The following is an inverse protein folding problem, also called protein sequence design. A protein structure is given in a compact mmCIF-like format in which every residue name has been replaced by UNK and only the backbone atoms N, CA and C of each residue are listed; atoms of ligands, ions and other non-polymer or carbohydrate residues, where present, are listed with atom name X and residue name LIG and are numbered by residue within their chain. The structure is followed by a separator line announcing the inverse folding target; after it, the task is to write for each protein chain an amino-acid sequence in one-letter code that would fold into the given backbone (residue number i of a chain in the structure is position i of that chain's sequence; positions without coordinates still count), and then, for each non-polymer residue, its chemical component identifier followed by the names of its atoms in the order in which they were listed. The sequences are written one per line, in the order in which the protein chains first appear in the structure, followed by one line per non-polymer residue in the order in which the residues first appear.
data_IF_275536453828
#
_entry.id   IF_275536453828
#
_cell.length_a   1.000
_cell.length_b   1.000
_cell.length_c   1.000
_cell.angle_alpha   90.00
_cell.angle_beta   90.00
_cell.angle_gamma   90.00
#
_symmetry.space_group_name_H-M   'P 1'
#
loop_
_entity.id
_entity.type
_entity.pdbx_description
1 polymer ?
#
# COMPACT_ATOMS: atom_id res chain seq x y z
N UNK A 1 21.62 -6.35 -8.76
CA UNK A 1 21.97 -6.59 -10.46
C UNK A 1 21.46 -4.65 -10.51
N UNK A 2 22.21 -4.18 -11.63
CA UNK A 2 22.00 -2.74 -11.84
C UNK A 2 20.88 -2.13 -12.51
N UNK A 3 20.19 -1.21 -12.59
CA UNK A 3 18.76 -0.56 -13.36
C UNK A 3 19.90 -0.28 -14.60
N UNK A 4 19.02 -0.84 -15.64
CA UNK A 4 19.44 -1.16 -17.38
C UNK A 4 19.30 -0.31 -18.12
N UNK A 5 19.16 0.85 -17.70
CA UNK A 5 18.84 1.96 -18.19
C UNK A 5 19.06 3.53 -17.95
N UNK A 6 20.34 4.05 -18.70
CA UNK A 6 19.82 5.46 -18.60
C UNK A 6 19.58 6.66 -17.38
N UNK A 7 19.27 5.94 -16.62
CA UNK A 7 18.43 6.80 -15.24
C UNK A 7 19.62 6.59 -13.90
N UNK A 8 19.68 7.41 -13.38
CA UNK A 8 20.48 8.00 -12.33
C UNK A 8 20.09 7.19 -11.35
N UNK A 9 20.35 6.07 -10.73
CA UNK A 9 20.11 5.62 -9.67
C UNK A 9 20.67 5.97 -8.31
N UNK A 10 20.20 5.84 -6.95
CA UNK A 10 20.76 6.15 -5.57
C UNK A 10 21.33 4.23 -5.36
N UNK A 11 21.97 4.07 -4.79
CA UNK A 11 21.43 2.77 -3.51
C UNK A 11 21.27 3.51 -2.19
N UNK A 12 20.41 2.67 -1.94
CA UNK A 12 20.05 3.14 -0.36
C UNK A 12 19.82 1.69 0.32
N UNK A 13 20.10 1.61 1.78
CA UNK A 13 19.82 0.32 2.37
C UNK A 13 18.77 0.90 3.53
N UNK A 14 17.72 1.68 3.25
CA UNK A 14 16.76 2.47 4.14
C UNK A 14 15.86 3.07 3.00
N UNK A 15 14.53 3.40 3.56
CA UNK A 15 13.83 4.47 3.01
C UNK A 15 13.76 5.66 4.34
N UNK A 16 13.31 7.00 3.85
CA UNK A 16 13.40 8.16 4.77
C UNK A 16 14.28 8.49 5.36
N UNK A 17 14.98 7.71 6.44
CA UNK A 17 16.04 8.13 7.22
C UNK A 17 16.79 6.28 7.37
N UNK A 18 17.80 6.70 8.49
CA UNK A 18 18.81 5.02 7.96
C UNK A 18 18.41 4.55 9.62
N UNK A 19 16.95 4.98 10.21
CA UNK A 19 16.58 4.18 11.15
C UNK A 19 15.57 2.97 10.87
N UNK A 20 15.35 3.35 9.59
CA UNK A 20 14.38 2.49 9.07
C UNK A 20 14.61 1.49 7.84
N UNK A 21 15.70 0.39 8.57
CA UNK A 21 16.09 -0.16 6.68
C UNK A 21 15.02 -1.15 6.31
N UNK A 22 16.23 -1.21 5.30
CA UNK A 22 15.06 -2.15 4.38
C UNK A 22 15.89 -3.76 4.28
N UNK A 23 15.13 -4.48 3.95
CA UNK A 23 15.61 -6.21 4.01
C UNK A 23 15.03 -6.99 3.01
N UNK A 24 15.73 -7.78 2.76
CA UNK A 24 14.83 -8.56 1.62
C UNK A 24 14.66 -9.42 2.11
N UNK A 25 13.64 -10.04 1.28
CA UNK A 25 13.03 -11.62 1.69
C UNK A 25 13.62 -12.79 0.94
N UNK A 26 13.80 -13.43 1.86
CA UNK A 26 14.63 -14.61 1.10
C UNK A 26 14.18 -16.05 1.34
N UNK A 27 12.67 -16.19 1.82
CA UNK A 27 11.98 -17.30 2.02
C UNK A 27 11.01 -17.03 2.62
N UNK A 28 10.16 -18.04 2.72
CA UNK A 28 8.97 -17.91 3.52
C UNK A 28 8.72 -18.96 4.61
N UNK A 29 8.12 -18.79 5.83
CA UNK A 29 8.16 -19.78 7.01
C UNK A 29 7.18 -20.72 6.96
N UNK A 30 6.77 -21.44 7.69
CA UNK A 30 5.85 -22.25 7.93
C UNK A 30 4.22 -21.75 7.92
N UNK A 31 3.95 -20.63 8.11
CA UNK A 31 2.96 -19.55 8.42
C UNK A 31 2.87 -18.87 7.17
N UNK A 32 3.60 -19.02 6.12
CA UNK A 32 3.54 -18.51 4.75
C UNK A 32 3.68 -16.66 5.46
N UNK A 33 4.76 -16.56 6.61
CA UNK A 33 5.26 -15.30 6.61
C UNK A 33 6.97 -14.89 5.77
N UNK A 34 6.83 -13.57 5.38
CA UNK A 34 8.33 -13.70 4.61
C UNK A 34 9.48 -14.01 5.96
N UNK A 35 10.37 -14.80 5.17
CA UNK A 35 12.03 -14.49 6.09
C UNK A 35 12.59 -13.81 5.22
N UNK A 36 13.14 -12.89 6.39
CA UNK A 36 14.10 -11.56 5.54
C UNK A 36 15.29 -11.71 6.56
N UNK A 37 16.55 -11.55 6.30
CA UNK A 37 17.88 -10.74 5.88
C UNK A 37 18.16 -10.01 6.81
N UNK A 38 19.45 -9.60 7.09
CA UNK A 38 19.49 -8.14 7.79
C UNK A 38 19.34 -7.12 6.25
N UNK A 39 19.74 -5.97 6.78
CA UNK A 39 19.71 -4.59 6.34
C UNK A 39 20.58 -5.30 4.77
N UNK A 40 19.74 -4.61 3.23
CA UNK A 40 19.65 -4.87 2.24
C UNK A 40 20.03 -3.60 1.21
N UNK A 41 21.08 -4.06 0.37
CA UNK A 41 20.98 -1.82 -0.61
C UNK A 41 20.08 -2.41 -1.87
N UNK A 42 18.97 -1.13 -1.93
CA UNK A 42 18.22 -1.70 -3.14
C UNK A 42 18.68 -0.24 -3.89
N UNK A 43 18.26 -0.78 -5.04
CA UNK A 43 18.88 1.10 -6.69
C UNK A 43 17.36 1.47 -6.63
N UNK A 44 17.11 2.91 -6.31
CA UNK A 44 16.21 3.44 -6.80
C UNK A 44 16.62 5.03 -7.21
N UNK A 45 15.33 5.36 -8.00
CA UNK A 45 15.37 6.47 -8.61
C UNK A 45 15.15 7.39 -7.39
N UNK A 46 15.95 8.80 -7.52
CA UNK A 46 15.97 9.32 -6.42
C UNK A 46 14.39 10.32 -5.83
N UNK A 47 14.02 10.42 -6.62
CA UNK A 47 12.88 10.91 -6.37
C UNK A 47 11.76 9.94 -5.76
N UNK A 48 11.73 8.78 -6.92
CA UNK A 48 10.80 7.63 -6.03
C UNK A 48 10.97 7.36 -4.67
N UNK A 49 12.88 7.31 -4.91
CA UNK A 49 12.85 6.57 -3.22
C UNK A 49 12.63 7.65 -2.13
N UNK A 50 12.37 8.96 -2.41
CA UNK A 50 11.69 10.19 -1.42
C UNK A 50 10.26 9.56 -1.13
N UNK A 51 9.83 9.53 -2.26
CA UNK A 51 8.09 9.14 -2.26
C UNK A 51 7.50 7.60 -1.47
N UNK A 52 8.80 6.75 -1.22
CA UNK A 52 9.04 5.54 -0.94
C UNK A 52 9.18 6.26 0.92
N UNK A 53 10.20 7.25 1.18
CA UNK A 53 10.12 7.78 2.38
C UNK A 53 9.14 8.40 2.51
N UNK A 54 8.46 9.21 2.21
CA UNK A 54 6.85 9.67 2.57
C UNK A 54 5.42 8.34 2.83
N UNK A 55 5.71 7.63 1.95
CA UNK A 55 5.18 5.91 2.54
C UNK A 55 5.22 6.01 3.70
N UNK A 56 6.72 5.88 4.32
CA UNK A 56 7.42 5.40 5.86
C UNK A 56 6.04 6.38 6.77
N UNK A 57 7.25 7.72 6.74
CA UNK A 57 6.66 8.59 7.49
C UNK A 57 5.08 8.84 8.18
N UNK A 58 4.27 8.46 7.10
CA UNK A 58 2.86 8.88 6.79
C UNK A 58 2.00 7.36 7.34
N UNK A 59 3.09 6.14 7.31
CA UNK A 59 2.50 4.81 8.07
C UNK A 59 2.46 5.13 9.59
N UNK A 60 3.53 5.83 10.14
CA UNK A 60 3.99 5.49 11.76
C UNK A 60 3.18 6.86 12.37
N UNK A 61 2.64 8.10 11.13
CA UNK A 61 1.82 8.95 11.68
C UNK A 61 0.29 8.41 11.93
N UNK A 62 -0.10 7.50 11.25
CA UNK A 62 -1.72 6.91 10.94
C UNK A 62 -1.63 5.69 11.91
N UNK A 63 -0.66 4.67 12.06
CA UNK A 63 -0.73 3.55 13.12
C UNK A 63 -0.14 4.23 14.47
N UNK A 64 0.36 5.71 14.40
CA UNK A 64 0.87 6.14 15.78
C UNK A 64 2.05 4.81 16.27
N UNK A 65 3.06 4.34 15.38
CA UNK A 65 3.40 3.48 15.72
C UNK A 65 5.28 3.96 14.94
N UNK A 66 6.00 3.40 15.00
CA UNK A 66 7.13 3.65 14.73
C UNK A 66 7.91 2.11 13.90
N UNK A 67 8.15 2.55 12.64
CA UNK A 67 8.58 1.39 11.75
C UNK A 67 10.16 1.24 12.16
N UNK A 68 10.39 -0.37 12.67
CA UNK A 68 11.43 -0.56 12.44
C UNK A 68 12.61 -0.62 11.21
N UNK A 69 11.60 -1.73 10.49
CA UNK A 69 12.28 -2.10 9.49
C UNK A 69 10.87 -2.09 8.19
N UNK A 70 11.57 -2.04 6.73
CA UNK A 70 10.92 -3.01 5.68
C UNK A 70 11.10 -3.68 4.81
N UNK A 71 10.25 -4.71 4.33
CA UNK A 71 10.52 -5.86 3.66
C UNK A 71 10.46 -5.28 2.52
N UNK A 72 11.40 -5.74 1.65
CA UNK A 72 11.26 -6.24 -0.05
C UNK A 72 11.53 -7.11 -1.03
N UNK A 73 11.07 -7.25 -1.82
CA UNK A 73 11.46 -8.74 -2.92
C UNK A 73 12.35 -7.64 -3.98
N UNK A 74 12.57 -6.55 -4.23
CA UNK A 74 13.25 -5.57 -5.06
C UNK A 74 12.10 -4.67 -5.29
N UNK A 75 13.36 -3.25 -5.96
CA UNK A 75 13.29 -2.32 -5.83
C UNK A 75 13.54 -1.93 -7.62
N UNK A 76 15.06 -2.20 -7.84
CA UNK A 76 15.62 -2.31 -9.60
C UNK A 76 15.95 -3.57 -9.99
N UNK A 77 15.18 -3.60 -11.03
CA UNK A 77 15.93 -5.03 -12.06
C UNK A 77 15.98 -4.77 -13.00
N UNK A 78 16.66 -5.01 -14.06
CA UNK A 78 16.96 -4.80 -15.57
C UNK A 78 16.39 -5.63 -16.49
N UNK A 79 15.04 -5.08 -16.66
CA UNK A 79 13.80 -5.62 -17.10
C UNK A 79 12.61 -4.05 -17.72
N UNK A 80 12.11 -4.55 -18.45
CA UNK A 80 11.34 -3.15 -19.24
C UNK A 80 9.99 -2.98 -17.60
N UNK A 81 9.61 -1.59 -17.61
CA UNK A 81 8.94 -1.43 -17.05
C UNK A 81 9.43 -0.49 -15.29
N UNK A 82 9.03 -0.01 -14.37
CA UNK A 82 9.03 0.63 -13.45
C UNK A 82 10.21 0.72 -12.72
N UNK A 83 10.54 -1.01 -12.93
CA UNK A 83 11.28 -1.41 -12.30
C UNK A 83 12.66 -1.03 -13.22
N UNK A 84 13.01 -1.34 -14.53
CA UNK A 84 14.13 -1.41 -15.16
C UNK A 84 14.51 0.22 -14.52
N UNK A 85 13.76 1.10 -14.26
CA UNK A 85 14.64 2.39 -14.06
C UNK A 85 14.53 2.98 -12.69
N UNK A 86 14.47 1.54 -11.34
CA UNK A 86 14.02 2.09 -10.07
C UNK A 86 12.94 2.56 -9.42
N UNK A 87 11.97 2.78 -10.46
CA UNK A 87 11.02 3.54 -9.86
C UNK A 87 9.97 2.56 -9.14
N UNK A 88 10.09 1.75 -8.79
CA UNK A 88 9.05 1.05 -8.65
C UNK A 88 9.42 0.20 -6.95
N UNK A 89 8.51 -0.50 -6.21
CA UNK A 89 9.25 -1.31 -4.75
C UNK A 89 8.13 -1.92 -4.96
N UNK A 90 8.40 -3.30 -4.57
CA UNK A 90 7.97 -4.65 -4.06
C UNK A 90 7.99 -4.99 -2.79
N UNK A 91 6.55 -4.25 -1.66
CA UNK A 91 6.45 -4.41 0.11
C UNK A 91 6.28 -5.85 0.01
N UNK A 92 7.08 -6.91 0.76
CA UNK A 92 6.76 -7.85 1.77
C UNK A 92 6.05 -7.94 2.45
N UNK A 93 6.73 -6.71 3.52
CA UNK A 93 6.26 -6.64 5.14
C UNK A 93 6.90 -4.95 5.64
N UNK A 94 6.44 -4.83 6.89
CA UNK A 94 5.84 -3.89 7.75
C UNK A 94 6.68 -4.11 9.11
N UNK A 95 7.16 -3.98 9.90
CA UNK A 95 7.60 -4.38 11.28
C UNK A 95 7.57 -3.24 11.81
N UNK A 96 6.52 -3.23 13.13
CA UNK A 96 7.28 -2.00 13.58
C UNK A 96 7.53 -2.38 14.71
N UNK A 97 8.34 -0.80 15.92
CA UNK A 97 9.28 -1.29 16.68
C UNK A 97 8.74 -1.86 17.83
N UNK A 98 7.08 -1.83 18.29
CA UNK A 98 6.58 -2.76 19.04
C UNK A 98 6.38 -3.92 19.00
N UNK A 99 7.03 -4.54 17.67
CA UNK A 99 6.63 -6.49 17.13
C UNK A 99 5.28 -6.26 16.31
N UNK A 100 4.82 -4.93 16.25
CA UNK A 100 3.44 -5.38 15.44
C UNK A 100 4.29 -5.73 14.12
N UNK A 101 3.44 -6.30 13.29
CA UNK A 101 3.55 -7.10 11.69
C UNK A 101 2.54 -7.09 10.98
N UNK A 102 3.20 -6.25 9.64
CA UNK A 102 2.33 -6.60 8.12
C UNK A 102 2.66 -7.52 7.46
N UNK A 103 2.61 -8.47 7.00
CA UNK A 103 3.19 -9.45 6.12
C UNK A 103 2.43 -9.31 4.69
N UNK A 104 2.35 -9.01 3.86
CA UNK A 104 1.73 -8.92 2.45
C UNK A 104 1.59 -10.06 1.53
N UNK A 105 2.17 -11.12 2.12
CA UNK A 105 1.77 -12.69 1.63
C UNK A 105 0.47 -12.80 2.37
N UNK A 106 0.38 -12.80 3.81
CA UNK A 106 -0.15 -13.88 4.92
C UNK A 106 -1.42 -12.78 4.78
N UNK A 107 -1.19 -11.44 5.09
CA UNK A 107 -2.19 -10.49 6.05
C UNK A 107 -3.28 -10.36 5.44
N UNK A 108 -3.42 -10.54 4.08
CA UNK A 108 -4.83 -9.91 3.07
C UNK A 108 -5.62 -11.50 3.35
N UNK A 109 -5.22 -12.71 3.94
CA UNK A 109 -5.81 -13.99 4.04
C UNK A 109 -5.98 -14.55 5.68
N UNK A 110 -5.11 -14.10 6.57
CA UNK A 110 -5.28 -14.14 7.66
C UNK A 110 -6.37 -13.40 8.47
N UNK A 111 -6.06 -13.20 10.26
CA UNK A 111 -6.90 -12.73 10.76
C UNK A 111 -7.98 -11.42 10.41
N UNK A 112 -9.04 -10.82 10.62
CA UNK A 112 -9.89 -9.86 10.25
C UNK A 112 -9.22 -8.55 10.80
N UNK A 113 -8.36 -8.51 11.89
CA UNK A 113 -7.09 -7.57 11.66
C UNK A 113 -6.22 -6.95 11.29
N UNK A 114 -5.64 -8.06 10.47
CA UNK A 114 -4.72 -8.58 9.93
C UNK A 114 -4.84 -8.29 8.46
N UNK A 115 -5.92 -8.56 7.34
CA UNK A 115 -7.08 -7.85 6.63
C UNK A 115 -7.21 -6.57 6.56
N UNK A 116 -7.22 -5.90 7.36
CA UNK A 116 -7.21 -4.59 7.64
C UNK A 116 -6.02 -3.68 7.71
N UNK A 117 -5.05 -3.92 8.46
CA UNK A 117 -3.80 -3.48 8.36
C UNK A 117 -3.27 -4.10 7.21
N UNK A 118 -3.81 -4.68 6.02
CA UNK A 118 -3.12 -5.10 4.94
C UNK A 118 -3.91 -3.98 4.05
N UNK A 119 -4.85 -3.63 3.94
CA UNK A 119 -5.76 -2.54 3.38
C UNK A 119 -5.08 -1.24 3.67
N UNK A 120 -5.24 -1.08 5.01
CA UNK A 120 -4.56 0.32 5.78
C UNK A 120 -3.07 0.29 4.99
N UNK A 121 -2.05 -0.20 5.28
CA UNK A 121 -1.04 -0.45 3.78
C UNK A 121 -1.07 -0.07 2.69
N UNK A 122 -1.69 -1.07 1.72
CA UNK A 122 -2.29 -0.42 0.40
C UNK A 122 -2.67 1.16 0.04
N UNK A 123 -3.90 1.62 1.28
CA UNK A 123 -4.46 3.06 0.94
C UNK A 123 -3.58 4.26 1.33
N UNK A 124 -2.48 3.61 2.24
CA UNK A 124 -1.49 4.66 2.79
C UNK A 124 -0.61 4.96 1.31
N UNK A 125 -0.07 3.58 0.64
CA UNK A 125 0.69 3.80 -0.45
C UNK A 125 0.36 4.28 -1.65
N UNK A 126 -1.38 4.22 -1.77
CA UNK A 126 -1.94 4.75 -3.13
C UNK A 126 -2.29 6.31 -2.77
N UNK A 127 -2.44 6.90 -1.36
CA UNK A 127 -1.90 8.46 -1.14
C UNK A 127 -0.78 8.92 -1.59
N UNK A 128 0.40 7.66 -2.20
CA UNK A 128 1.52 8.79 -2.19
C UNK A 128 1.98 8.48 -3.27
N UNK A 129 1.82 7.03 -4.18
CA UNK A 129 2.18 6.91 -5.23
C UNK A 129 0.58 6.59 -6.03
N UNK A 130 1.29 6.83 -7.47
CA UNK A 130 -0.26 6.37 -8.26
C UNK A 130 -0.63 5.07 -8.75
N UNK A 131 0.03 3.98 -8.55
CA UNK A 131 -0.15 3.14 -8.83
C UNK A 131 0.50 1.93 -7.54
N UNK A 132 -0.60 1.05 -7.37
CA UNK A 132 -0.52 0.31 -6.23
C UNK A 132 -1.70 -0.95 -6.72
N UNK A 133 -0.55 -2.27 -7.08
CA UNK A 133 -1.14 -3.60 -6.86
C UNK A 133 -1.26 -4.35 -5.34
N UNK A 134 -2.74 -4.70 -5.24
CA UNK A 134 -2.50 -5.25 -4.12
C UNK A 134 -2.57 -6.99 -4.09
N UNK A 135 -3.02 -8.33 -3.41
CA UNK A 135 -2.72 -9.28 -3.97
C UNK A 135 -4.18 -9.98 -4.70
N UNK A 136 -4.80 -8.48 -4.54
CA UNK A 136 -6.46 -9.31 -5.46
C UNK A 136 -6.04 -8.80 -6.92
N UNK A 137 -4.38 -7.96 -7.56
CA UNK A 137 -4.54 -7.80 -8.82
C UNK A 137 -4.33 -8.68 -9.48
N UNK A 138 -3.80 -9.79 -9.41
CA UNK A 138 -3.65 -10.81 -10.13
C UNK A 138 -2.52 -12.14 -9.29
N UNK A 139 -2.02 -13.09 -9.57
CA UNK A 139 -1.13 -13.99 -8.80
C UNK A 139 0.06 -13.57 -8.88
N UNK A 140 0.77 -12.79 -9.40
CA UNK A 140 2.34 -12.35 -9.30
C UNK A 140 2.07 -11.53 -8.11
N UNK A 141 1.18 -10.78 -7.63
CA UNK A 141 1.06 -9.74 -6.78
C UNK A 141 -0.08 -10.63 -5.48
N UNK A 142 0.24 -11.96 -5.01
CA UNK A 142 -0.61 -12.50 -4.01
C UNK A 142 0.49 -12.56 -2.76
N UNK A 143 1.64 -12.17 -3.21
CA UNK A 143 2.62 -12.67 -2.20
C UNK A 143 3.30 -11.07 -1.68
N UNK A 144 2.67 -9.49 -2.46
CA UNK A 144 3.34 -8.26 -1.91
C UNK A 144 2.43 -7.34 -2.37
N UNK A 145 2.80 -6.50 -2.14
CA UNK A 145 2.32 -4.87 -2.57
C UNK A 145 3.51 -3.88 -3.66
N UNK A 146 2.70 -4.18 -4.98
CA UNK A 146 3.67 -3.09 -5.67
C UNK A 146 3.08 -2.12 -5.51
N UNK A 147 4.32 -1.15 -5.78
CA UNK A 147 3.86 0.52 -5.94
C UNK A 147 5.17 0.97 -6.69
N UNK A 148 4.35 1.93 -7.74
CA UNK A 148 5.38 2.59 -8.90
C UNK A 148 5.07 3.88 -9.13
N UNK A 149 5.77 4.99 -9.46
CA UNK A 149 5.18 6.58 -9.12
C UNK A 149 5.12 6.57 -11.15
N UNK A 150 4.32 5.91 -12.30
CA UNK A 150 4.40 5.68 -12.79
C UNK A 150 2.92 6.98 -13.73
N UNK A 151 2.33 7.04 -12.78
CA UNK A 151 1.09 7.88 -12.34
C UNK A 151 1.57 8.48 -11.62
N UNK A 152 1.01 9.99 -11.53
CA UNK A 152 1.31 10.94 -9.99
C UNK A 152 0.50 10.80 -9.55
N UNK A 153 -0.04 11.31 -8.38
CA UNK A 153 -1.23 10.93 -7.49
C UNK A 153 -2.12 11.75 -8.23
N UNK A 154 -3.42 10.90 -8.09
CA UNK A 154 -4.34 11.38 -8.82
C UNK A 154 -5.66 10.82 -8.30
N UNK A 155 -6.69 11.63 -8.26
CA UNK A 155 -8.08 11.02 -7.59
C UNK A 155 -8.40 9.68 -7.54
N UNK A 156 -9.70 9.06 -6.60
CA UNK A 156 -9.71 7.42 -6.95
C UNK A 156 -10.02 7.33 -8.82
N UNK A 157 -9.71 6.54 -9.28
CA UNK A 157 -9.84 6.57 -11.03
C UNK A 157 -10.53 4.76 -10.81
N UNK A 158 -11.39 4.78 -11.93
CA UNK A 158 -12.27 3.46 -12.33
C UNK A 158 -11.44 3.01 -13.39
N UNK A 159 -10.39 2.46 -12.97
CA UNK A 159 -9.45 1.76 -13.43
C UNK A 159 -8.85 0.03 -12.37
N UNK A 160 -8.67 -0.78 -13.11
CA UNK A 160 -9.11 -2.24 -12.15
C UNK A 160 -8.05 -1.86 -11.27
N UNK A 161 -6.84 -1.66 -10.91
CA UNK A 161 -6.02 -1.88 -9.56
C UNK A 161 -6.17 -0.56 -8.69
N UNK A 162 -7.32 0.19 -8.81
CA UNK A 162 -8.16 1.44 -7.77
C UNK A 162 -9.45 0.32 -7.50
N UNK A 163 -9.57 0.00 -8.71
CA UNK A 163 -11.56 -0.64 -8.37
C UNK A 163 -10.78 -1.76 -7.28
N UNK A 164 -10.15 -2.53 -7.73
CA UNK A 164 -9.93 -3.84 -6.72
C UNK A 164 -9.32 -3.27 -4.92
N UNK A 165 -8.56 -2.66 -5.33
CA UNK A 165 -8.36 -1.99 -3.76
C UNK A 165 -9.28 -1.32 -3.24
N UNK A 166 -10.58 -1.11 -3.71
CA UNK A 166 -12.13 0.17 -3.06
C UNK A 166 -12.48 -1.34 -2.54
N UNK A 167 -13.12 -2.14 -3.79
CA UNK A 167 -13.94 -3.42 -3.60
C UNK A 167 -13.72 -4.19 -2.50
N UNK A 168 -12.22 -4.49 -2.02
CA UNK A 168 -11.40 -5.23 -0.99
C UNK A 168 -11.79 -4.05 0.05
N UNK A 169 -11.47 -2.84 0.32
CA UNK A 169 -11.88 -1.67 1.19
C UNK A 169 -12.97 -2.29 1.63
N UNK A 170 -13.91 -2.10 0.55
CA UNK A 170 -15.03 -2.25 1.17
C UNK A 170 -15.89 -3.58 1.61
N UNK A 171 -15.44 -4.81 1.31
CA UNK A 171 -15.41 -5.94 2.40
C UNK A 171 -14.88 -5.95 3.18
N UNK A 172 -13.82 -5.61 3.46
CA UNK A 172 -12.79 -5.43 4.64
C UNK A 172 -13.64 -4.21 5.80
N UNK A 173 -13.71 -3.33 5.61
CA UNK A 173 -13.84 -2.27 6.58
C UNK A 173 -15.29 -2.29 6.65
N UNK A 174 -16.29 -2.27 5.43
CA UNK A 174 -17.58 -2.49 5.76
C UNK A 174 -18.31 -3.45 5.51
N UNK A 175 -17.87 -4.88 5.92
CA UNK A 175 -18.32 -6.06 5.61
C UNK A 175 -19.15 -6.32 4.68
N UNK A 176 -18.60 -5.50 3.01
CA UNK A 176 -19.78 -5.86 1.91
C UNK A 176 -19.42 -7.46 1.46
N UNK A 177 -20.10 -7.79 0.19
CA UNK A 177 -20.04 -8.80 -0.03
C UNK A 177 -19.33 -8.63 -1.90
N UNK A 178 -18.93 -7.89 -1.95
CA UNK A 178 -18.56 -7.53 -3.49
C UNK A 178 -17.72 -8.65 -4.05
N UNK A 179 -17.42 -8.98 -5.46
CA UNK A 179 -16.91 -9.65 -6.07
C UNK A 179 -15.91 -8.88 -6.41
N UNK A 180 -14.28 -9.19 -6.30
CA UNK A 180 -12.85 -8.30 -6.61
C UNK A 180 -12.71 -8.66 -7.66
N UNK A 181 -13.30 -8.14 -8.91
CA UNK A 181 -13.32 -8.10 -10.30
C UNK A 181 -12.21 -6.83 -11.26
N UNK A 182 -12.71 -5.85 -10.22
CA UNK A 182 -11.86 -4.92 -10.88
C UNK A 182 -12.83 -4.09 -11.63
N UNK A 183 -14.15 -4.38 -11.76
CA UNK A 183 -14.97 -3.67 -12.76
C UNK A 183 -15.65 -2.86 -11.70
N UNK A 184 -15.95 -1.21 -11.70
CA UNK A 184 -16.51 -0.35 -11.14
C UNK A 184 -18.05 -0.31 -11.95
N UNK A 185 -18.81 -1.36 -11.18
CA UNK A 185 -20.14 -1.52 -11.54
C UNK A 185 -21.09 -1.06 -10.22
N UNK A 186 -22.23 -0.67 -10.70
CA UNK A 186 -23.49 -0.18 -9.67
C UNK A 186 -23.34 -0.90 -8.13
N UNK A 187 -22.93 -2.11 -7.86
CA UNK A 187 -22.83 -2.57 -6.63
C UNK A 187 -21.19 -2.30 -5.92
N UNK A 188 -20.50 -2.21 -6.82
CA UNK A 188 -19.54 -0.95 -6.49
C UNK A 188 -19.27 0.36 -5.79
N UNK A 189 -19.87 0.77 -6.29
CA UNK A 189 -20.42 2.39 -6.14
C UNK A 189 -21.61 2.52 -5.12
N UNK A 190 -22.28 1.68 -5.07
CA UNK A 190 -23.20 1.32 -3.63
C UNK A 190 -22.74 1.16 -2.60
N UNK A 191 -21.81 0.25 -2.93
CA UNK A 191 -21.03 0.04 -1.18
C UNK A 191 -19.65 1.27 -1.36
N UNK A 192 -18.87 1.44 -2.08
CA UNK A 192 -18.28 2.76 -1.79
C UNK A 192 -18.70 3.71 -1.34
N UNK A 193 -20.29 4.22 -1.97
CA UNK A 193 -20.95 5.31 -1.42
C UNK A 193 -21.53 4.85 0.27
N UNK A 194 -22.28 3.71 0.62
CA UNK A 194 -22.15 3.29 1.76
C UNK A 194 -20.89 3.37 3.49
N UNK A 195 -19.35 2.68 2.05
CA UNK A 195 -18.05 3.23 2.84
C UNK A 195 -18.05 4.82 3.30
N UNK A 196 -17.94 5.64 2.23
CA UNK A 196 -18.18 6.83 2.29
C UNK A 196 -19.31 7.39 3.31
N UNK A 197 -19.84 7.23 3.68
CA UNK A 197 -21.06 7.76 4.35
C UNK A 197 -20.70 7.58 5.87
N UNK A 198 -20.53 6.03 6.02
CA UNK A 198 -19.63 5.56 7.29
C UNK A 198 -17.99 6.56 7.82
N UNK A 199 -17.58 6.82 6.94
CA UNK A 199 -16.31 7.84 7.09
C UNK A 199 -16.82 9.39 6.92
N UNK A 200 -17.82 9.57 7.12
CA UNK A 200 -18.44 11.30 6.89
C UNK A 200 -18.46 11.70 5.95
N UNK A 201 -18.22 11.22 4.57
CA UNK A 201 -17.57 12.05 3.58
C UNK A 201 -18.73 12.27 2.67
N UNK A 202 -19.52 12.89 3.18
CA UNK A 202 -21.07 13.20 2.51
C UNK A 202 -20.92 14.46 1.48
N UNK A 203 -20.17 15.40 2.00
CA UNK A 203 -19.39 16.96 0.95
C UNK A 203 -18.05 16.90 0.24
N UNK A 204 -17.48 15.77 0.25
CA UNK A 204 -16.02 15.00 -0.73
C UNK A 204 -16.63 14.62 -1.83
N UNK A 205 -15.68 14.43 -2.86
CA UNK A 205 -15.56 13.22 -4.14
C UNK A 205 -14.34 13.03 -4.70
N UNK A 206 -14.12 12.03 -3.93
CA UNK A 206 -12.53 11.36 -3.90
C UNK A 206 -12.32 10.66 -5.73
N UNK A 207 -13.98 10.57 -6.33
CA UNK A 207 -13.18 10.32 -7.95
C UNK A 207 -12.98 11.33 -8.49
N UNK A 208 -13.51 12.89 -8.23
CA UNK A 208 -13.02 13.38 -9.17
C UNK A 208 -12.01 15.16 -8.47
N UNK A 209 -11.73 14.72 -6.62
CA UNK A 209 -11.03 15.98 -6.04
C UNK A 209 -9.50 15.17 -5.62
N UNK A 210 -9.05 15.81 -5.79
CA UNK A 210 -7.61 14.83 -5.68
C UNK A 210 -7.31 15.17 -3.66
N UNK A 211 -7.89 16.35 -3.19
CA UNK A 211 -7.63 16.43 -1.73
C UNK A 211 -8.74 15.34 -1.30
N UNK A 212 -9.58 15.68 -1.86
CA UNK A 212 -10.89 14.10 -0.97
C UNK A 212 -10.23 12.88 -1.23
N UNK A 213 -9.38 12.40 -2.28
CA UNK A 213 -8.57 11.18 -2.17
C UNK A 213 -7.85 11.01 -1.70
N UNK A 214 -7.41 12.22 -1.14
CA UNK A 214 -6.42 12.32 0.13
C UNK A 214 -6.77 11.85 1.47
N UNK A 215 -7.74 12.85 1.66
CA UNK A 215 -8.85 12.50 2.38
C UNK A 215 -9.22 10.91 2.90
N UNK A 216 -9.84 10.78 1.87
CA UNK A 216 -10.58 9.38 1.91
C UNK A 216 -9.39 8.17 1.93
N UNK A 217 -8.28 8.20 1.24
CA UNK A 217 -7.44 6.93 1.18
C UNK A 217 -6.61 7.13 2.67
N UNK A 218 -6.45 8.37 3.28
CA UNK A 218 -6.25 8.30 4.76
C UNK A 218 -6.78 7.81 5.78
N UNK A 219 -8.42 7.82 5.68
CA UNK A 219 -9.22 7.16 6.86
C UNK A 219 -9.43 5.78 6.57
N UNK A 220 -9.35 5.62 5.10
CA UNK A 220 -9.17 3.90 5.16
C UNK A 220 -7.44 3.90 5.39
N UNK A 221 -6.58 4.11 5.27
CA UNK A 221 -5.16 3.76 5.62
C UNK A 221 -5.16 3.64 7.61
N UNK A 222 -5.97 4.89 8.33
CA UNK A 222 -5.87 4.81 9.68
C UNK A 222 -6.99 4.32 10.07
N UNK A 223 -8.15 4.33 9.91
CA UNK A 223 -8.99 3.18 9.80
C UNK A 223 -8.04 1.48 10.00
N UNK A 224 -7.75 0.89 8.84
CA UNK A 224 -6.90 -0.22 8.86
C UNK A 224 -6.11 -0.53 9.87
N UNK A 225 -4.85 0.73 10.05
CA UNK A 225 -3.49 0.14 10.44
C UNK A 225 -3.76 0.23 11.65
N UNK A 226 -5.05 0.76 12.75
CA UNK A 226 -5.44 0.46 13.93
C UNK A 226 -6.06 -0.40 14.24
N UNK A 227 -6.38 -1.79 13.07
CA UNK A 227 -7.31 -2.99 12.88
C UNK A 227 -9.21 -2.87 13.63
N UNK A 228 -9.12 -1.49 13.05
CA UNK A 228 -10.65 -1.18 13.44
C UNK A 228 -11.66 -1.10 12.01
N UNK A 229 -12.89 -0.72 12.11
CA UNK A 229 -13.73 -0.90 11.08
C UNK A 229 -14.05 0.67 10.71
N UNK A 230 -14.99 0.91 9.57
CA UNK A 230 -15.24 2.02 8.62
C UNK A 230 -16.33 2.74 10.04
N UNK A 231 -16.02 3.91 10.42
CA UNK A 231 -16.36 5.23 11.04
C UNK A 231 -16.21 4.83 12.55
N UNK A 232 -14.47 4.35 12.84
CA UNK A 232 -13.88 4.49 14.01
C UNK A 232 -13.00 5.86 13.66
N UNK A 233 -12.98 6.54 12.47
CA UNK A 233 -11.99 7.50 12.13
C UNK A 233 -12.65 8.03 11.19
N UNK A 234 -13.09 9.31 10.82
CA UNK A 234 -14.26 10.04 10.25
C UNK A 234 -13.63 11.48 9.79
N UNK A 235 -13.84 12.06 8.93
CA UNK A 235 -13.27 12.86 7.67
C UNK A 235 -14.37 14.35 8.77
N UNK A 236 -14.24 15.25 8.80
CA UNK A 236 -15.15 16.12 8.90
C UNK A 236 -15.82 16.77 7.43
N UNK A 237 -17.01 16.55 7.73
CA UNK A 237 -17.82 17.82 6.56
C UNK A 237 -18.69 18.26 7.96
#
# INVERSE_FOLDING_TARGET
MGACSGYTVITRNYLLDTAHDIRHRTAYNADLTGVHTGQHNEEFNQTFWGRCGEIVRQLEIRAGKTVDWIGDIGAAVCKSGYHGSGRALDISQIRYADGTLIDTNASWRATAADKRRYIGLAAQCRMVVGTVLTAWYNADHQNHIHVDNGVGFVPIRTVESDTKLIQATCNILNAEALTIDGDWGPLTEAAYGRLRTKLKMGCTNPKTNAADATLFLGLIAQTGLNAQVAGAYVGTC
#
